data_IF_063410222429
#
_entry.id   IF_063410222429
#
_cell.length_a   1.000
_cell.length_b   1.000
_cell.length_c   1.000
_cell.angle_alpha   90.00
_cell.angle_beta   90.00
_cell.angle_gamma   90.00
#
_symmetry.space_group_name_H-M   'P 1'
#
loop_
_entity.id
_entity.type
_entity.pdbx_description
1 polymer ?
#
# COMPACT_ATOMS: atom_id res chain seq x y z
N UNK A 1 4.01 -11.12 -20.93
CA UNK A 1 3.24 -10.92 -19.23
C UNK A 1 4.27 -10.12 -18.54
N UNK A 2 5.78 -9.87 -18.83
CA UNK A 2 6.41 -9.45 -17.59
C UNK A 2 5.77 -7.53 -18.12
N UNK A 3 5.64 -6.97 -18.96
CA UNK A 3 4.65 -5.46 -19.28
C UNK A 3 3.28 -5.29 -18.37
N UNK A 4 2.45 -6.79 -17.98
CA UNK A 4 1.29 -6.07 -17.10
C UNK A 4 2.01 -6.22 -15.93
N UNK A 5 2.88 -6.63 -15.15
CA UNK A 5 3.72 -6.96 -13.64
C UNK A 5 4.05 -5.31 -13.72
N UNK A 6 4.79 -4.62 -14.27
CA UNK A 6 5.36 -3.44 -14.27
C UNK A 6 4.31 -2.41 -14.39
N UNK A 7 3.44 -2.31 -15.47
CA UNK A 7 2.12 -1.97 -15.25
C UNK A 7 1.38 -1.74 -14.16
N UNK A 8 0.99 -2.42 -13.37
CA UNK A 8 0.70 -3.10 -12.14
C UNK A 8 1.35 -2.36 -11.20
N UNK A 9 2.51 -2.50 -11.08
CA UNK A 9 3.49 -1.81 -10.05
C UNK A 9 3.20 -0.57 -10.12
N UNK A 10 3.55 0.18 -11.45
CA UNK A 10 3.43 1.46 -11.40
C UNK A 10 2.31 1.88 -10.67
N UNK A 11 1.53 1.65 -11.35
CA UNK A 11 -0.05 2.18 -10.33
C UNK A 11 -0.24 2.04 -9.08
N UNK A 12 0.03 0.63 -8.60
CA UNK A 12 0.02 0.31 -6.94
C UNK A 12 1.22 1.63 -6.54
N UNK A 13 2.00 1.65 -6.87
CA UNK A 13 3.14 2.97 -6.16
C UNK A 13 2.37 4.09 -6.57
N UNK A 14 1.99 4.19 -7.65
CA UNK A 14 1.17 5.74 -7.88
C UNK A 14 -0.01 5.59 -6.29
N UNK A 15 -0.42 4.50 -6.33
CA UNK A 15 -1.49 4.26 -5.47
C UNK A 15 -1.12 4.61 -3.73
N UNK A 16 -0.18 4.23 -3.65
CA UNK A 16 0.27 4.12 -2.24
C UNK A 16 1.01 5.38 -1.56
N UNK A 17 1.57 5.90 -2.99
CA UNK A 17 1.99 7.49 -2.38
C UNK A 17 0.71 8.22 -1.89
N UNK A 18 -0.49 8.35 -2.74
CA UNK A 18 -1.53 9.18 -2.00
C UNK A 18 -2.53 8.59 -1.02
N UNK A 19 -2.52 7.42 -1.13
CA UNK A 19 -3.19 6.58 0.21
C UNK A 19 -2.53 6.02 1.56
N UNK A 20 -1.80 5.39 0.91
CA UNK A 20 -0.81 4.86 2.34
C UNK A 20 -0.07 5.45 2.85
N UNK A 21 -0.36 5.99 4.23
CA UNK A 21 0.98 6.08 5.14
C UNK A 21 1.84 4.93 5.60
N UNK A 22 2.40 4.74 4.71
CA UNK A 22 3.70 3.64 4.89
C UNK A 22 5.41 4.31 4.71
N UNK A 23 6.37 3.19 5.46
CA UNK A 23 7.71 3.43 5.29
C UNK A 23 8.11 2.99 3.55
N UNK A 24 9.16 3.74 3.79
CA UNK A 24 10.06 3.57 2.01
C UNK A 24 10.43 1.93 2.13
N UNK A 25 10.13 1.06 2.81
CA UNK A 25 11.13 0.24 2.87
C UNK A 25 9.36 -1.29 2.67
N UNK A 26 8.19 -0.90 3.27
CA UNK A 26 7.34 -1.62 3.41
C UNK A 26 6.70 -1.25 1.49
N UNK A 27 6.94 -0.11 1.01
CA UNK A 27 6.66 0.29 -0.25
C UNK A 27 7.82 -0.87 -1.20
N UNK A 28 8.64 -0.79 -0.88
CA UNK A 28 10.00 -0.98 -1.85
C UNK A 28 9.63 -2.63 -1.76
N UNK A 29 9.18 -3.08 -0.47
CA UNK A 29 8.84 -4.64 -0.71
C UNK A 29 7.57 -5.08 -1.47
N UNK A 30 6.34 -4.10 -1.14
CA UNK A 30 5.68 -4.43 -2.20
C UNK A 30 6.11 -4.82 -3.87
N UNK A 31 6.56 -3.14 -4.10
CA UNK A 31 6.58 -3.13 -5.62
C UNK A 31 7.90 -3.76 -6.05
N UNK A 32 8.84 -4.73 -5.57
CA UNK A 32 9.75 -5.32 -5.88
C UNK A 32 9.46 -6.95 -5.89
N UNK A 33 8.36 -7.27 -5.11
CA UNK A 33 8.23 -9.07 -4.53
C UNK A 33 7.61 -9.65 -6.25
N UNK A 34 8.00 -10.93 -6.37
CA UNK A 34 7.20 -11.62 -7.82
C UNK A 34 6.38 -12.87 -6.74
N UNK A 35 6.39 -12.88 -5.20
CA UNK A 35 5.38 -13.52 -4.54
C UNK A 35 4.68 -12.72 -4.76
N UNK A 36 2.88 -13.37 -5.04
CA UNK A 36 1.89 -12.80 -4.76
C UNK A 36 1.38 -12.61 -3.64
N UNK A 37 1.57 -13.79 -2.77
CA UNK A 37 0.58 -13.75 -1.30
C UNK A 37 1.55 -13.31 -0.31
N UNK A 38 3.02 -12.76 -0.67
CA UNK A 38 3.89 -11.91 0.44
C UNK A 38 2.96 -10.35 -0.27
N UNK A 39 2.88 -9.83 -1.40
CA UNK A 39 2.31 -8.62 -2.25
C UNK A 39 0.72 -8.79 -1.02
N UNK A 40 -0.01 -9.75 -1.41
CA UNK A 40 -1.25 -9.13 -0.65
C UNK A 40 -1.30 -9.57 0.80
N UNK A 41 -0.03 -9.42 1.79
CA UNK A 41 -0.30 -9.89 3.61
C UNK A 41 0.01 -8.48 3.51
N UNK A 42 1.57 -7.72 2.73
CA UNK A 42 2.24 -6.35 3.34
C UNK A 42 0.57 -5.24 2.54
N UNK A 43 0.08 -5.68 1.82
CA UNK A 43 -1.14 -4.40 1.45
C UNK A 43 -2.15 -4.38 2.49
N UNK A 44 -2.24 -5.48 2.74
CA UNK A 44 -3.30 -5.82 3.98
C UNK A 44 -2.77 -5.49 5.41
N UNK A 45 -1.47 -5.58 5.57
CA UNK A 45 -0.68 -4.73 6.51
C UNK A 45 -0.86 -3.18 6.91
N UNK A 46 -0.67 -2.49 5.51
CA UNK A 46 -0.26 -1.46 5.30
C UNK A 46 -1.44 -1.00 5.49
N UNK A 47 -2.55 -1.01 4.77
CA UNK A 47 -4.28 -0.93 4.65
C UNK A 47 -4.98 -1.28 6.18
N UNK A 48 -4.57 -2.14 6.78
CA UNK A 48 -5.44 -2.23 8.24
C UNK A 48 -4.45 -1.48 9.45
N UNK A 49 -3.54 -1.27 9.24
CA UNK A 49 -2.70 0.00 10.17
C UNK A 49 -3.20 1.28 9.78
N UNK A 50 -4.64 1.78 10.62
CA UNK A 50 -5.04 3.13 10.06
C UNK A 50 -4.62 3.92 11.09
N UNK A 51 -3.98 5.11 11.14
CA UNK A 51 -3.66 5.89 12.53
C UNK A 51 -5.06 5.96 12.87
N UNK A 52 -5.22 5.56 13.84
CA UNK A 52 -6.08 6.25 15.18
C UNK A 52 -6.89 7.14 14.46
N UNK A 53 -8.33 7.02 14.09
CA UNK A 53 -8.93 8.44 13.72
C UNK A 53 -9.30 9.87 14.26
N UNK A 54 -7.95 10.41 14.22
CA UNK A 54 -7.82 11.30 15.04
C UNK A 54 -9.25 12.23 14.95
N UNK A 55 -10.00 12.43 15.83
CA UNK A 55 -11.43 13.52 15.51
C UNK A 55 -12.37 12.88 14.05
N UNK A 56 -13.55 12.34 14.11
CA UNK A 56 -14.42 11.99 13.85
C UNK A 56 -15.63 12.10 14.60
N UNK A 57 -15.24 13.38 15.36
CA UNK A 57 -16.02 13.51 16.31
C UNK A 57 -15.98 14.69 16.87
N UNK A 58 -15.94 15.73 16.50
CA UNK A 58 -16.82 17.17 17.05
C UNK A 58 -17.70 17.96 16.57
N UNK A 59 -18.64 17.75 15.91
CA UNK A 59 -20.27 19.13 16.39
C UNK A 59 -20.78 19.13 17.40
N UNK A 60 -20.45 20.12 18.19
CA UNK A 60 -21.31 20.59 19.62
C UNK A 60 -21.64 21.40 19.06
#
# INVERSE_FOLDING_TARGET
VESGLRQARKHLGWYLDRHAATSDDRRKAVLTSFEPGRVTALLRDMFSSAPEVANLRSAA
#
